data_IF_304720684545
#
_entry.id   IF_304720684545
#
_cell.length_a   1.000
_cell.length_b   1.000
_cell.length_c   1.000
_cell.angle_alpha   90.00
_cell.angle_beta   90.00
_cell.angle_gamma   90.00
#
_symmetry.space_group_name_H-M   'P 1'
#
loop_
_entity.id
_entity.type
_entity.pdbx_description
1 polymer ?
#
# COMPACT_ATOMS: atom_id res chain seq x y z
N UNK A 1 14.52 0.90 1.75
CA UNK A 1 12.91 0.55 1.98
C UNK A 1 12.43 2.37 2.19
N UNK A 2 11.06 2.32 1.40
CA UNK A 2 10.53 3.49 1.68
C UNK A 2 9.27 3.70 3.07
N UNK A 3 8.92 4.33 3.54
CA UNK A 3 7.86 4.79 4.65
C UNK A 3 6.14 4.38 4.56
N UNK A 4 5.93 3.57 4.96
CA UNK A 4 4.42 3.27 5.31
C UNK A 4 3.89 3.89 6.54
N UNK A 5 2.91 4.42 6.11
CA UNK A 5 1.93 5.37 7.74
C UNK A 5 0.51 4.98 7.08
N UNK A 6 -0.09 4.39 8.35
CA UNK A 6 -1.74 4.43 8.48
C UNK A 6 -2.46 5.91 9.10
N UNK A 7 -3.83 6.53 8.54
CA UNK A 7 -4.79 7.40 8.78
C UNK A 7 -5.82 7.28 9.32
N UNK A 8 -6.37 7.08 10.32
CA UNK A 8 -7.60 6.82 10.55
C UNK A 8 -8.31 8.03 11.27
N UNK A 9 -9.55 7.91 11.05
CA UNK A 9 -10.25 8.65 11.97
C UNK A 9 -11.76 7.98 12.53
N UNK A 10 -11.88 7.51 13.85
CA UNK A 10 -13.22 6.50 14.42
C UNK A 10 -13.46 7.19 15.94
N UNK A 11 -15.01 6.69 15.93
CA UNK A 11 -15.53 7.77 17.06
C UNK A 11 -15.45 6.82 18.31
N UNK A 12 -14.55 5.75 18.56
CA UNK A 12 -14.13 5.18 19.24
C UNK A 12 -13.18 4.84 19.45
N UNK A 13 -12.46 4.64 20.40
CA UNK A 13 -10.42 4.22 20.85
C UNK A 13 -10.48 3.03 19.93
N UNK A 14 -9.66 2.68 19.10
CA UNK A 14 -8.74 1.67 18.60
C UNK A 14 -7.48 1.64 18.19
N UNK A 15 -6.83 0.68 17.67
CA UNK A 15 -5.14 0.86 17.92
C UNK A 15 -5.05 0.24 16.20
N UNK A 16 -3.92 0.96 15.62
CA UNK A 16 -3.77 0.31 14.55
C UNK A 16 -2.38 -0.20 14.68
N UNK A 17 -2.22 -1.54 14.50
CA UNK A 17 -1.08 -2.15 14.02
C UNK A 17 -0.11 -2.34 12.74
N UNK A 18 0.95 -1.79 12.22
CA UNK A 18 1.78 -1.91 11.18
C UNK A 18 2.87 -2.66 11.19
N UNK A 19 2.85 -3.60 10.60
CA UNK A 19 3.88 -4.33 10.35
C UNK A 19 4.56 -4.67 9.28
N UNK A 20 5.35 -4.66 8.95
CA UNK A 20 6.69 -4.65 7.51
C UNK A 20 7.41 -6.04 7.81
N UNK A 21 7.30 -6.58 6.36
CA UNK A 21 7.94 -7.61 5.65
C UNK A 21 8.15 -8.06 4.72
N UNK A 22 9.24 -8.72 4.38
CA UNK A 22 9.75 -9.13 3.14
C UNK A 22 7.87 -9.71 2.27
N UNK A 23 8.06 -9.32 0.72
CA UNK A 23 6.81 -9.57 0.40
C UNK A 23 6.90 -11.62 -0.61
N UNK A 24 5.63 -11.98 -0.21
CA UNK A 24 5.96 -13.17 -0.68
C UNK A 24 5.13 -13.30 -1.78
N UNK A 25 3.92 -12.23 -2.00
CA UNK A 25 2.71 -12.41 -2.83
C UNK A 25 3.39 -12.11 -4.23
N UNK A 26 2.42 -12.32 -4.85
CA UNK A 26 3.43 -12.26 -6.47
C UNK A 26 2.61 -10.86 -7.05
N UNK A 27 3.57 -10.17 -8.05
CA UNK A 27 2.84 -9.25 -8.52
C UNK A 27 1.94 -9.41 -9.32
N UNK A 28 0.94 -8.79 -9.95
CA UNK A 28 0.06 -8.88 -10.82
C UNK A 28 0.84 -8.42 -12.40
N UNK A 29 0.65 -9.31 -13.69
CA UNK A 29 1.30 -8.75 -14.82
C UNK A 29 1.31 -7.77 -15.30
N UNK A 30 2.70 -7.29 -15.52
CA UNK A 30 2.80 -6.06 -16.27
C UNK A 30 3.38 -5.31 -14.48
N UNK A 31 3.19 -5.76 -13.45
CA UNK A 31 3.95 -4.70 -11.95
C UNK A 31 4.77 -5.31 -11.62
N UNK A 32 5.91 -4.57 -10.75
CA UNK A 32 7.04 -5.06 -9.98
C UNK A 32 7.37 -4.07 -8.99
N UNK A 33 7.88 -4.73 -7.56
CA UNK A 33 7.59 -4.10 -6.52
C UNK A 33 9.19 -2.96 -6.28
N UNK A 34 8.65 -1.62 -6.77
CA UNK A 34 9.76 -1.22 -6.21
C UNK A 34 9.99 -0.90 -4.77
N UNK A 35 9.48 -1.57 -3.75
CA UNK A 35 10.60 -1.82 -2.20
C UNK A 35 9.54 -3.21 -2.46
N UNK A 36 10.19 -4.04 -1.84
CA UNK A 36 10.16 -5.68 -1.45
C UNK A 36 9.68 -5.72 -0.45
N UNK A 37 9.36 -5.24 0.25
CA UNK A 37 8.86 -5.26 1.36
C UNK A 37 7.07 -5.28 1.48
N UNK A 38 5.96 -5.61 2.02
CA UNK A 38 4.37 -5.56 1.72
C UNK A 38 4.72 -5.36 3.61
N UNK A 39 3.45 -4.81 3.87
CA UNK A 39 2.72 -4.03 5.35
C UNK A 39 1.71 -4.53 5.23
N UNK A 40 1.25 -5.43 6.53
CA UNK A 40 0.43 -5.78 6.91
C UNK A 40 -0.14 -4.55 8.29
N UNK A 41 -1.48 -4.03 7.76
CA UNK A 41 -2.43 -3.43 8.45
C UNK A 41 -3.58 -4.42 9.61
N UNK A 42 -3.13 -4.11 10.65
CA UNK A 42 -4.70 -4.37 11.82
C UNK A 42 -5.07 -3.07 12.76
N UNK A 43 -6.56 -3.21 12.40
CA UNK A 43 -6.85 -3.00 13.83
C UNK A 43 -7.74 -3.81 14.73
N UNK A 44 -7.75 -2.87 16.10
CA UNK A 44 -7.91 -3.59 17.29
C UNK A 44 -9.28 -4.13 17.60
N UNK A 45 -10.23 -3.66 16.94
CA UNK A 45 -11.51 -3.73 16.50
C UNK A 45 -11.97 -3.20 15.06
N UNK A 46 -11.93 -4.24 14.12
CA UNK A 46 -12.14 -4.10 12.99
C UNK A 46 -13.65 -3.95 12.75
N UNK A 47 -14.65 -4.59 13.61
CA UNK A 47 -15.58 -3.57 12.68
C UNK A 47 -16.26 -2.02 13.29
N UNK A 48 -15.82 -1.79 14.14
CA UNK A 48 -15.49 -0.08 14.75
C UNK A 48 -15.86 0.94 13.23
N UNK A 49 -16.69 1.63 13.29
CA UNK A 49 -16.99 2.44 11.90
C UNK A 49 -16.17 3.98 12.28
N UNK A 50 -14.86 3.38 11.30
CA UNK A 50 -14.08 4.60 11.29
C UNK A 50 -14.57 5.39 10.24
N UNK A 51 -14.24 6.71 10.26
CA UNK A 51 -14.24 8.45 8.98
C UNK A 51 -13.52 8.28 8.12
N UNK A 52 -12.28 7.96 8.34
CA UNK A 52 -11.39 8.12 7.68
C UNK A 52 -10.07 6.59 7.50
N UNK A 53 -10.07 6.07 6.60
CA UNK A 53 -9.01 4.88 6.22
C UNK A 53 -8.37 5.20 5.30
N UNK A 54 -6.91 5.76 5.53
CA UNK A 54 -6.14 6.42 4.49
C UNK A 54 -4.59 5.73 4.59
N UNK A 55 -4.01 5.37 3.66
CA UNK A 55 -2.15 4.32 4.30
C UNK A 55 -1.81 6.06 2.44
N UNK A 56 -0.54 5.95 3.37
CA UNK A 56 0.52 6.88 3.14
C UNK A 56 1.74 6.17 2.37
N UNK A 57 2.55 6.06 1.29
CA UNK A 57 3.46 5.04 1.31
C UNK A 57 4.59 6.41 0.46
N UNK A 58 5.49 6.68 1.22
CA UNK A 58 6.96 7.89 1.07
C UNK A 58 7.70 7.12 0.00
N UNK A 59 8.42 7.23 -1.02
CA UNK A 59 8.95 6.11 -2.11
C UNK A 59 10.65 6.93 -1.29
N UNK A 60 11.11 5.58 -1.52
CA UNK A 60 13.09 5.80 -1.02
C UNK A 60 13.89 6.06 -2.26
N UNK A 61 13.40 7.32 -2.79
CA UNK A 61 14.13 7.63 -4.31
C UNK A 61 15.45 7.25 -4.82
N UNK A 62 16.74 7.36 -3.03
CA UNK A 62 17.78 6.16 -3.89
C UNK A 62 17.62 4.82 -3.52
N UNK A 63 16.78 4.17 -3.74
CA UNK A 63 16.90 2.49 -4.13
C UNK A 63 16.77 2.56 -5.69
N UNK A 64 17.41 1.43 -6.41
CA UNK A 64 17.42 1.12 -7.59
C UNK A 64 16.37 0.78 -8.22
N UNK A 65 15.26 -0.33 -7.27
CA UNK A 65 14.52 -0.21 -7.53
C UNK A 65 13.31 0.53 -8.05
N UNK A 66 13.24 1.89 -7.50
CA UNK A 66 12.56 2.96 -7.42
C UNK A 66 12.64 3.03 -8.95
N UNK A 67 13.95 3.69 -8.98
CA UNK A 67 14.52 3.89 -10.29
C UNK A 67 14.77 3.44 -11.53
N UNK A 68 13.76 2.04 -11.33
CA UNK A 68 13.52 0.94 -12.44
C UNK A 68 12.49 1.23 -13.33
N UNK A 69 11.19 1.81 -12.27
CA UNK A 69 9.86 1.41 -12.24
C UNK A 69 9.27 2.75 -12.33
N UNK A 70 8.47 3.07 -13.21
CA UNK A 70 7.38 4.20 -13.78
C UNK A 70 6.58 4.66 -12.50
N UNK A 71 7.19 6.00 -11.53
CA UNK A 71 6.72 5.90 -10.24
C UNK A 71 5.24 6.70 -10.64
N UNK A 72 5.08 7.46 -11.55
CA UNK A 72 3.67 7.84 -11.81
C UNK A 72 2.70 7.02 -12.17
N UNK A 73 2.88 6.05 -12.57
CA UNK A 73 2.07 5.28 -12.51
C UNK A 73 1.71 4.10 -11.76
N UNK A 74 2.40 4.19 -10.74
CA UNK A 74 2.67 3.56 -8.65
C UNK A 74 0.86 2.67 -8.55
N UNK A 75 0.88 1.99 -8.15
CA UNK A 75 -0.30 1.23 -7.30
C UNK A 75 -0.07 0.73 -5.91
N UNK A 76 -1.43 1.01 -5.02
CA UNK A 76 -1.03 0.06 -4.25
C UNK A 76 -2.07 -1.09 -4.28
N UNK A 77 -1.50 -2.64 -3.84
CA UNK A 77 -2.34 -3.79 -4.25
C UNK A 77 -2.55 -4.04 -2.66
N UNK A 78 -2.95 -5.15 -2.64
CA UNK A 78 -4.31 -5.73 -1.38
C UNK A 78 -3.92 -7.13 -1.60
N UNK A 79 -2.98 -7.83 -0.74
CA UNK A 79 -3.09 -9.40 -1.33
C UNK A 79 -4.00 -10.32 -0.97
N UNK A 80 -4.51 -10.80 -2.37
CA UNK A 80 -5.38 -11.68 -2.08
C UNK A 80 -4.68 -13.18 -1.96
N UNK A 81 -5.16 -13.60 -0.42
CA UNK A 81 -4.44 -15.22 0.19
C UNK A 81 -5.04 -16.23 -0.45
N UNK A 82 -6.15 -15.98 -1.07
CA UNK A 82 -6.60 -17.69 -1.85
C UNK A 82 -5.52 -17.78 -3.21
N UNK A 83 -5.40 -16.82 -3.77
CA UNK A 83 -4.09 -16.81 -5.37
C UNK A 83 -2.89 -16.64 -5.04
N UNK A 84 -2.50 -15.86 -3.74
CA UNK A 84 -1.39 -15.22 -2.88
C UNK A 84 -0.60 -14.75 -4.03
N UNK A 85 -1.90 -13.39 -4.58
CA UNK A 85 -1.27 -12.32 -6.20
C UNK A 85 -2.37 -11.00 -4.80
N UNK A 86 -1.12 -10.15 -5.08
CA UNK A 86 -1.86 -8.50 -4.82
C UNK A 86 -2.96 -7.87 -6.18
N UNK A 87 -4.28 -7.69 -5.46
CA UNK A 87 -5.01 -7.17 -6.40
C UNK A 87 -4.98 -5.72 -6.44
N UNK A 88 -4.66 -5.28 -7.41
CA UNK A 88 -4.78 -3.62 -7.47
C UNK A 88 -6.03 -2.50 -8.18
N UNK A 89 -6.80 -3.68 -8.51
CA UNK A 89 -8.07 -2.88 -8.83
C UNK A 89 -8.79 -3.29 -8.33
N UNK A 90 -10.16 -2.30 -7.85
CA UNK A 90 -11.00 -1.41 -7.15
C UNK A 90 -10.55 -1.65 -5.34
N UNK A 91 -9.41 -1.38 -5.11
CA UNK A 91 -9.08 -1.51 -4.05
C UNK A 91 -9.40 0.01 -2.97
N UNK A 92 -9.27 0.68 -3.69
CA UNK A 92 -9.60 2.21 -2.89
C UNK A 92 -9.66 3.42 -4.43
N UNK A 93 -9.87 4.45 -3.77
CA UNK A 93 -8.93 5.75 -4.34
C UNK A 93 -7.49 5.68 -4.28
N UNK A 94 -6.96 6.19 -5.31
CA UNK A 94 -5.48 6.38 -5.31
C UNK A 94 -5.35 7.61 -5.97
N UNK A 95 -4.11 8.22 -5.03
CA UNK A 95 -3.46 9.74 -5.35
C UNK A 95 -1.94 9.41 -5.58
N UNK A 96 -1.18 9.95 -6.23
CA UNK A 96 0.33 10.42 -6.31
C UNK A 96 0.50 11.70 -6.65
N UNK A 97 1.32 12.10 -5.44
CA UNK A 97 2.29 13.53 -4.82
C UNK A 97 3.37 13.17 -6.23
N UNK A 98 3.52 13.83 -7.05
CA UNK A 98 5.06 13.78 -7.47
C UNK A 98 5.76 14.96 -6.56
N UNK A 99 5.64 15.69 -6.27
CA UNK A 99 6.34 16.44 -5.61
C UNK A 99 7.17 16.14 -4.24
N UNK A 100 6.20 14.97 -3.73
CA UNK A 100 6.52 14.57 -2.44
C UNK A 100 7.14 13.07 -2.43
N UNK A 101 6.73 12.67 -3.31
CA UNK A 101 7.47 11.15 -3.79
C UNK A 101 6.25 9.95 -3.06
N UNK A 102 4.89 10.50 -3.23
CA UNK A 102 4.26 9.86 -2.10
C UNK A 102 2.98 9.50 -2.78
N UNK A 103 2.55 8.07 -2.31
CA UNK A 103 1.01 7.80 -3.06
C UNK A 103 0.49 7.17 -1.70
N UNK A 104 -0.86 7.64 -1.95
CA UNK A 104 -2.10 7.22 -0.73
C UNK A 104 -3.34 6.88 -1.14
N UNK A 105 -3.73 5.93 -0.83
CA UNK A 105 -4.67 5.11 -0.97
C UNK A 105 -5.73 5.80 0.07
N UNK A 106 -6.84 5.76 0.16
CA UNK A 106 -8.16 5.94 0.95
C UNK A 106 -9.02 4.65 0.56
N UNK A 107 -9.31 3.77 1.56
CA UNK A 107 -10.46 2.96 1.53
C UNK A 107 -11.63 2.78 2.53
N UNK A 108 -12.00 1.59 1.99
CA UNK A 108 -13.19 1.09 3.17
C UNK A 108 -12.99 0.83 4.57
N UNK A 109 -11.99 -0.41 3.83
CA UNK A 109 -11.20 -1.59 5.19
C UNK A 109 -9.60 -1.44 4.98
N UNK A 110 -8.76 -0.80 5.58
CA UNK A 110 -7.42 -1.00 5.89
C UNK A 110 -6.78 -2.08 6.15
N UNK A 111 -7.62 -2.93 6.72
CA UNK A 111 -6.85 -4.30 7.31
C UNK A 111 -6.82 -5.08 6.33
N UNK A 112 -5.47 -5.87 6.67
CA UNK A 112 -4.63 -6.47 5.18
C UNK A 112 -3.19 -6.55 5.04
N UNK A 113 -2.47 -7.07 3.85
CA UNK A 113 -1.37 -7.20 3.54
C UNK A 113 -1.10 -6.14 2.23
N UNK A 114 -0.54 -5.27 2.67
CA UNK A 114 -0.64 -4.08 1.32
C UNK A 114 0.96 -4.17 0.18
N UNK A 115 1.09 -3.65 -0.42
CA UNK A 115 2.40 -3.68 -1.11
C UNK A 115 1.73 -2.39 -2.33
N UNK A 116 2.89 -1.88 -2.59
CA UNK A 116 3.39 -0.95 -3.26
C UNK A 116 3.74 -1.42 -4.74
N UNK A 117 3.05 -1.44 -5.72
CA UNK A 117 3.95 -1.65 -7.18
C UNK A 117 3.60 -0.71 -8.27
N UNK A 118 4.41 -1.07 -9.12
CA UNK A 118 4.38 0.05 -10.38
C UNK A 118 5.20 -0.80 -11.43
N UNK A 119 4.42 -0.19 -13.29
CA UNK A 119 5.26 -0.66 -14.15
C UNK A 119 6.40 -0.17 -14.08
N UNK A 120 7.82 -1.08 -15.04
CA UNK A 120 8.53 -0.50 -15.74
C UNK A 120 8.15 0.97 -16.61
N UNK A 121 9.41 1.33 -16.79
CA UNK A 121 9.56 2.12 -17.98
C UNK A 121 8.78 1.74 -19.50
N UNK A 122 8.17 2.21 -20.03
CA UNK A 122 7.75 1.43 -21.38
C UNK A 122 9.08 2.17 -22.15
#
# INVERSE_FOLDING_TARGET
SGKYEVEYENTVSNTVTVSQKSATGLAPSGFHFPDTNSFTVKLSDPTANATLLKSDYIFNTSSPLVAAVDLTKSVVGRLDTTTNTFVVENVGELEFEDDEGEISLTVDDVNGEWAVLAPHFA
#
